data_IF_273930126441
#
_entry.id   IF_273930126441
#
_cell.length_a   1.000
_cell.length_b   1.000
_cell.length_c   1.000
_cell.angle_alpha   90.00
_cell.angle_beta   90.00
_cell.angle_gamma   90.00
#
_symmetry.space_group_name_H-M   'P 1'
#
loop_
_entity.id
_entity.type
_entity.pdbx_description
1 polymer ?
#
# COMPACT_ATOMS: atom_id res chain seq x y z
N UNK A 1 17.27 33.84 -2.39
CA UNK A 1 15.53 33.76 -2.21
C UNK A 1 15.90 32.43 -1.92
N UNK A 2 15.29 31.69 -1.17
CA UNK A 2 14.96 30.12 -0.97
C UNK A 2 13.29 30.43 -1.30
N UNK A 3 13.14 29.69 -2.40
CA UNK A 3 11.43 29.06 -2.41
C UNK A 3 11.75 28.12 -1.67
N UNK A 4 9.93 28.74 -0.63
CA UNK A 4 9.48 27.42 0.19
C UNK A 4 9.45 26.89 -0.09
N UNK A 5 9.65 25.23 0.57
CA UNK A 5 9.48 24.16 0.37
C UNK A 5 7.63 23.30 -0.18
N UNK A 6 7.09 24.24 0.44
CA UNK A 6 5.53 24.27 0.16
C UNK A 6 5.30 25.59 -0.45
N UNK A 7 5.06 25.49 -2.01
CA UNK A 7 4.73 26.15 -2.55
C UNK A 7 2.30 26.40 -2.63
N UNK A 8 2.05 25.41 -2.28
CA UNK A 8 1.07 24.97 -2.11
C UNK A 8 0.32 23.87 -0.69
N UNK A 9 -1.05 24.67 -0.13
CA UNK A 9 -1.36 23.46 1.05
C UNK A 9 -1.29 21.77 0.26
N UNK A 10 -1.58 21.67 -1.12
CA UNK A 10 -2.06 20.48 -1.23
C UNK A 10 -0.60 19.80 -1.32
N UNK A 11 0.79 20.35 -1.35
CA UNK A 11 2.01 19.79 -1.56
C UNK A 11 2.01 18.81 0.53
N UNK A 12 2.02 19.84 1.23
CA UNK A 12 1.63 19.66 2.39
C UNK A 12 0.86 18.12 3.11
N UNK A 13 -0.47 18.19 2.51
CA UNK A 13 -1.01 17.17 2.18
C UNK A 13 -0.74 16.20 1.28
N UNK A 14 0.25 16.21 0.74
CA UNK A 14 0.90 14.97 -0.18
C UNK A 14 1.58 14.45 0.26
N UNK A 15 2.78 14.78 1.30
CA UNK A 15 3.74 14.72 2.01
C UNK A 15 3.17 13.91 3.19
N UNK A 16 2.14 14.42 3.95
CA UNK A 16 1.44 13.84 5.05
C UNK A 16 1.19 12.20 4.77
N UNK A 17 0.11 12.61 3.44
CA UNK A 17 -0.59 11.16 3.40
C UNK A 17 0.81 9.98 2.67
N UNK A 18 1.82 10.08 2.15
CA UNK A 18 2.90 9.51 1.88
C UNK A 18 3.38 8.78 2.80
N UNK A 19 3.54 10.29 3.82
CA UNK A 19 4.54 9.40 5.35
C UNK A 19 3.72 8.38 5.96
N UNK A 20 1.89 8.80 5.94
CA UNK A 20 0.93 8.20 6.94
C UNK A 20 1.34 6.61 6.19
N UNK A 21 1.13 6.41 4.84
CA UNK A 21 0.99 5.30 3.90
C UNK A 21 2.44 4.38 4.19
N UNK A 22 3.56 5.15 3.99
CA UNK A 22 4.55 4.87 4.46
C UNK A 22 4.84 3.91 5.50
N UNK A 23 4.49 4.73 6.11
CA UNK A 23 4.47 4.07 7.80
C UNK A 23 3.50 2.87 7.91
N UNK A 24 2.52 2.64 7.71
CA UNK A 24 1.34 1.85 7.30
C UNK A 24 2.24 0.73 6.63
N UNK A 25 2.95 0.39 5.70
CA UNK A 25 3.47 -0.48 4.92
C UNK A 25 4.71 -1.20 5.65
N UNK A 26 5.39 -0.19 6.33
CA UNK A 26 7.05 -0.66 6.75
C UNK A 26 6.33 -1.44 8.43
N UNK A 27 4.83 -0.93 9.00
CA UNK A 27 4.87 -1.74 10.32
C UNK A 27 3.93 -2.73 9.81
N UNK A 28 3.30 -3.06 9.42
CA UNK A 28 2.58 -4.02 8.78
C UNK A 28 3.58 -5.16 8.16
N UNK A 29 4.73 -4.52 7.06
CA UNK A 29 5.69 -5.49 6.82
C UNK A 29 6.79 -5.98 7.93
N UNK A 30 7.15 -5.30 8.99
CA UNK A 30 7.94 -5.39 10.35
C UNK A 30 6.86 -6.67 10.78
N UNK A 31 5.64 -6.32 10.87
CA UNK A 31 4.96 -7.53 11.98
C UNK A 31 4.47 -8.47 11.38
N UNK A 32 4.55 -8.78 10.33
CA UNK A 32 4.52 -10.01 9.51
C UNK A 32 5.70 -10.80 9.14
N UNK A 33 7.12 -10.27 9.71
CA UNK A 33 8.27 -10.53 9.72
C UNK A 33 8.58 -11.25 11.08
N UNK A 34 8.08 -10.41 12.15
CA UNK A 34 8.98 -10.34 13.32
C UNK A 34 7.84 -10.64 14.50
N UNK A 35 6.41 -10.76 14.41
CA UNK A 35 5.73 -10.77 15.43
C UNK A 35 5.00 -11.92 14.95
N UNK A 36 4.53 -13.48 15.78
CA UNK A 36 4.33 -14.54 15.68
C UNK A 36 3.17 -14.82 15.08
N UNK A 37 2.35 -13.48 15.45
CA UNK A 37 0.60 -14.06 15.11
C UNK A 37 0.45 -13.67 13.74
N UNK A 38 1.03 -12.63 13.72
CA UNK A 38 0.96 -11.96 12.11
C UNK A 38 1.08 -12.53 10.67
N UNK A 39 2.90 -13.02 11.43
CA UNK A 39 3.35 -14.35 10.83
C UNK A 39 2.57 -15.51 10.54
N UNK A 40 1.72 -16.14 11.12
CA UNK A 40 1.32 -16.72 11.10
C UNK A 40 0.01 -17.00 10.54
N UNK A 41 -0.69 -15.50 10.08
CA UNK A 41 -1.89 -15.32 9.49
C UNK A 41 -1.69 -15.36 7.99
N UNK A 42 0.10 -14.84 7.80
CA UNK A 42 0.15 -14.46 6.27
C UNK A 42 1.12 -15.90 5.92
N UNK A 43 1.28 -17.07 7.01
CA UNK A 43 2.08 -18.29 6.10
C UNK A 43 0.51 -19.20 5.70
N UNK A 44 -0.61 -19.16 6.72
CA UNK A 44 -1.59 -19.51 6.44
C UNK A 44 -2.50 -19.28 5.09
N UNK A 45 -2.03 -17.83 5.18
CA UNK A 45 -2.89 -17.23 3.20
C UNK A 45 -2.00 -17.71 2.13
N UNK A 46 -0.46 -17.47 2.55
CA UNK A 46 0.26 -18.08 1.62
C UNK A 46 -0.10 -20.15 1.13
N UNK A 47 0.27 -20.48 2.12
CA UNK A 47 -0.01 -21.65 2.47
C UNK A 47 -1.20 -22.23 1.48
N UNK A 48 -2.40 -21.06 1.22
CA UNK A 48 -3.46 -21.86 0.79
C UNK A 48 -3.21 -21.15 -0.94
N UNK A 49 -2.18 -21.00 -1.82
CA UNK A 49 -1.95 -20.71 -2.60
C UNK A 49 -1.30 -21.40 -3.30
N UNK A 50 -0.70 -23.00 -2.74
CA UNK A 50 0.19 -24.53 -3.20
C UNK A 50 1.65 -23.58 -3.44
N UNK A 51 1.86 -22.73 -2.73
CA UNK A 51 3.50 -22.60 -3.42
C UNK A 51 4.77 -23.45 -2.55
N UNK A 52 5.43 -24.00 -3.42
CA UNK A 52 6.35 -25.05 -3.09
C UNK A 52 7.34 -24.72 -2.11
N UNK A 53 7.25 -23.27 -1.55
CA UNK A 53 8.16 -23.23 -0.35
C UNK A 53 7.33 -22.08 0.70
N UNK A 54 6.17 -22.12 0.96
CA UNK A 54 4.99 -21.21 1.72
C UNK A 54 6.23 -19.96 2.52
N UNK A 55 6.44 -20.83 3.51
CA UNK A 55 7.77 -19.99 4.39
C UNK A 55 8.32 -18.88 3.58
N UNK A 56 9.09 -19.41 2.84
CA UNK A 56 9.98 -18.36 2.30
C UNK A 56 9.07 -17.39 1.22
N UNK A 57 8.26 -17.40 0.69
CA UNK A 57 7.13 -16.91 0.06
C UNK A 57 6.91 -15.73 1.14
N UNK A 58 6.37 -16.17 2.29
CA UNK A 58 5.66 -15.56 2.94
C UNK A 58 6.60 -14.27 3.85
N UNK A 59 7.90 -14.51 4.00
CA UNK A 59 8.92 -13.77 4.59
C UNK A 59 9.41 -12.78 3.52
N UNK A 60 9.69 -13.55 2.08
CA UNK A 60 9.84 -11.91 0.79
C UNK A 60 8.98 -11.46 0.43
N UNK A 61 7.23 -11.70 0.61
CA UNK A 61 6.58 -10.85 0.22
C UNK A 61 6.40 -9.41 1.95
N UNK A 62 6.63 -9.92 2.64
CA UNK A 62 6.42 -9.35 3.88
C UNK A 62 7.81 -8.37 4.20
N UNK A 63 8.58 -9.10 3.78
CA UNK A 63 10.20 -8.05 3.79
C UNK A 63 9.87 -7.54 2.82
N UNK A 64 9.58 -7.17 1.76
CA UNK A 64 8.98 -5.92 0.25
C UNK A 64 8.16 -5.13 1.05
N UNK A 65 7.19 -5.71 1.59
CA UNK A 65 6.32 -4.45 2.54
C UNK A 65 6.94 -3.42 2.56
N UNK A 66 7.72 -4.51 4.19
CA UNK A 66 8.21 -3.68 5.16
C UNK A 66 9.79 -2.14 4.49
N UNK A 67 10.58 -2.92 3.45
CA UNK A 67 11.29 -2.68 2.39
C UNK A 67 10.64 -1.65 1.85
N UNK A 68 9.92 -1.24 0.49
CA UNK A 68 9.31 -0.80 0.13
C UNK A 68 8.36 0.47 0.88
N UNK A 69 7.46 0.03 2.25
CA UNK A 69 7.37 0.75 2.73
C UNK A 69 8.20 1.88 3.58
N UNK A 70 9.24 1.26 3.73
CA UNK A 70 10.46 2.58 4.39
C UNK A 70 10.57 3.88 3.42
N UNK A 71 11.37 2.81 2.27
CA UNK A 71 11.21 3.98 0.97
C UNK A 71 10.36 4.94 0.85
N UNK A 72 9.16 4.79 0.68
CA UNK A 72 8.00 5.56 0.71
C UNK A 72 7.78 6.45 1.57
N UNK A 73 8.12 5.99 3.12
CA UNK A 73 8.23 6.99 4.15
C UNK A 73 9.02 7.89 4.53
N UNK A 74 10.89 7.68 3.23
CA UNK A 74 11.89 8.55 3.74
C UNK A 74 11.50 9.03 2.53
N UNK A 75 10.62 8.66 1.60
CA UNK A 75 10.79 9.85 0.14
C UNK A 75 11.65 9.51 -1.12
N UNK A 76 12.26 7.91 -0.94
CA UNK A 76 13.23 7.65 -1.37
C UNK A 76 12.91 6.68 -2.78
N UNK A 77 12.87 6.62 -3.67
CA UNK A 77 12.53 6.72 -4.68
C UNK A 77 10.55 6.32 -4.85
N UNK A 78 10.22 7.10 -4.91
CA UNK A 78 8.86 7.34 -4.71
C UNK A 78 8.21 6.75 -5.34
N UNK A 79 8.52 6.44 -6.91
CA UNK A 79 8.07 5.91 -8.13
C UNK A 79 7.72 4.67 -8.16
N UNK A 80 8.95 4.23 -7.56
CA UNK A 80 9.59 2.85 -7.57
C UNK A 80 8.66 1.77 -6.42
N UNK A 81 8.63 2.76 -5.17
CA UNK A 81 8.58 2.17 -4.17
C UNK A 81 7.01 1.86 -4.40
N UNK A 82 6.54 3.14 -4.75
CA UNK A 82 4.60 3.00 -5.33
C UNK A 82 4.51 1.91 -5.69
N UNK A 83 4.93 1.62 -7.35
CA UNK A 83 4.66 0.51 -7.68
C UNK A 83 4.57 -0.96 -7.73
N UNK A 84 5.96 -1.29 -6.44
CA UNK A 84 6.52 -2.45 -5.62
C UNK A 84 4.95 -2.96 -4.65
N UNK A 85 4.48 -1.74 -3.97
CA UNK A 85 3.45 -2.00 -2.79
C UNK A 85 2.47 -2.14 -4.09
N UNK A 86 1.76 -1.69 -5.17
CA UNK A 86 0.80 -1.67 -5.70
C UNK A 86 0.95 -2.86 -6.11
N UNK A 87 2.28 -3.82 -6.81
CA UNK A 87 1.86 -5.23 -7.43
C UNK A 87 1.23 -5.64 -5.74
N UNK A 88 2.23 -5.63 -4.64
CA UNK A 88 1.79 -6.39 -3.61
C UNK A 88 0.26 -6.56 -3.43
N UNK A 89 -0.49 -5.12 -2.79
CA UNK A 89 -1.52 -4.65 -2.98
C UNK A 89 -2.62 -5.77 -4.11
N UNK A 90 -1.78 -5.40 -5.55
CA UNK A 90 -2.96 -6.33 -6.33
C UNK A 90 -2.63 -7.89 -6.23
N UNK A 91 -1.71 -8.80 -5.81
CA UNK A 91 -1.51 -9.67 -5.77
C UNK A 91 -2.80 -10.46 -4.41
N UNK A 92 -2.22 -9.49 -3.30
CA UNK A 92 -3.24 -9.39 -2.30
C UNK A 92 -4.39 -9.42 -2.65
N UNK A 93 -5.23 -8.60 -3.36
CA UNK A 93 -6.70 -7.94 -3.66
C UNK A 93 -7.38 -9.35 -4.57
N UNK A 94 -6.44 -10.41 -5.60
CA UNK A 94 -6.78 -11.41 -6.35
C UNK A 94 -6.68 -12.39 -5.77
N UNK A 95 -5.61 -12.54 -4.74
CA UNK A 95 -5.73 -13.98 -4.67
C UNK A 95 -6.27 -14.02 -3.15
N UNK A 96 -6.86 -13.11 -2.40
CA UNK A 96 -7.33 -13.52 -1.14
C UNK A 96 -9.02 -12.53 -0.88
N UNK A 97 -8.67 -10.72 -1.49
CA UNK A 97 -9.71 -10.21 -0.83
C UNK A 97 -11.00 -10.06 -1.53
N UNK A 98 -10.59 -10.10 -2.91
CA UNK A 98 -12.11 -10.50 -3.74
C UNK A 98 -12.90 -11.52 -3.60
N UNK A 99 -12.04 -12.71 -2.96
CA UNK A 99 -13.03 -13.69 -2.24
C UNK A 99 -13.71 -13.56 -1.75
N UNK A 100 -13.37 -12.50 -0.67
CA UNK A 100 -14.34 -12.43 0.60
C UNK A 100 -15.48 -11.48 0.33
N UNK A 101 -15.03 -10.81 -0.59
CA UNK A 101 -16.59 -10.32 -0.95
C UNK A 101 -18.15 -11.37 -0.89
N UNK A 102 -18.96 -11.22 -0.36
CA UNK A 102 -20.21 -12.31 -0.59
C UNK A 102 -20.33 -12.10 -1.98
N UNK A 103 -21.23 -13.61 -2.33
CA UNK A 103 -21.75 -13.87 -4.07
C UNK A 103 -23.26 -13.96 -3.80
N UNK A 104 -23.65 -14.45 -2.56
CA UNK A 104 -24.86 -14.52 -2.47
C UNK A 104 -25.54 -13.77 -1.45
N UNK A 105 -26.68 -14.36 -0.61
CA UNK A 105 -27.28 -13.11 -0.13
C UNK A 105 -26.68 -12.85 1.11
N UNK A 106 -27.00 -11.54 1.48
CA UNK A 106 -26.34 -10.94 2.25
C UNK A 106 -27.02 -10.62 3.99
N UNK A 107 -27.01 -10.41 5.06
CA UNK A 107 -27.64 -10.16 6.01
C UNK A 107 -27.39 -8.74 6.35
N UNK A 108 -28.58 -8.02 5.98
CA UNK A 108 -29.09 -6.57 5.98
C UNK A 108 -29.10 -5.92 7.53
N UNK A 109 -30.16 -6.75 7.96
CA UNK A 109 -30.11 -6.43 9.63
C UNK A 109 -30.93 -7.79 9.54
N UNK A 110 -31.27 -8.42 10.92
CA UNK A 110 -32.39 -9.47 11.31
C UNK A 110 -33.41 -9.05 11.32
N UNK A 111 -34.06 -8.09 11.40
CA UNK A 111 -35.03 -7.17 11.00
C UNK A 111 -35.55 -7.59 9.44
N UNK A 112 -34.72 -7.18 8.79
CA UNK A 112 -35.60 -6.89 7.66
C UNK A 112 -34.84 -7.95 6.56
N UNK A 113 -34.01 -8.97 7.46
CA UNK A 113 -33.82 -10.31 6.42
C UNK A 113 -32.28 -10.13 5.42
N UNK A 114 -32.35 -10.99 4.25
CA UNK A 114 -31.52 -11.22 4.01
C UNK A 114 -31.80 -10.66 2.37
N UNK A 115 -30.39 -9.73 2.21
CA UNK A 115 -30.88 -9.31 0.74
C UNK A 115 -29.88 -9.72 -0.66
N UNK A 116 -30.52 -9.52 -1.89
CA UNK A 116 -29.52 -10.75 -3.18
C UNK A 116 -28.63 -9.69 -3.37
N UNK A 117 -27.42 -10.44 -3.70
CA UNK A 117 -26.35 -9.15 -3.85
C UNK A 117 -26.75 -8.57 -5.48
N UNK A 118 -27.00 -7.62 -5.42
CA UNK A 118 -26.57 -7.01 -6.36
C UNK A 118 -25.27 -6.19 -6.59
N UNK A 119 -25.30 -6.02 -8.28
CA UNK A 119 -24.13 -5.31 -8.74
C UNK A 119 -23.41 -3.71 -8.22
N UNK A 120 -24.32 -2.71 -7.51
CA UNK A 120 -23.99 -1.93 -6.92
C UNK A 120 -23.66 -2.16 -5.30
N UNK A 121 -24.44 -2.93 -4.48
CA UNK A 121 -23.58 -3.62 -3.23
C UNK A 121 -22.55 -4.65 -3.64
N UNK A 122 -22.43 -5.50 -4.32
CA UNK A 122 -21.06 -5.73 -4.45
C UNK A 122 -19.81 -4.49 -5.14
N UNK A 123 -20.23 -3.30 -5.60
CA UNK A 123 -19.20 -2.25 -5.86
C UNK A 123 -18.80 -1.94 -4.64
N UNK A 124 -19.80 -1.73 -4.07
CA UNK A 124 -19.92 -0.74 -2.49
C UNK A 124 -18.91 -1.76 -1.64
N UNK A 125 -19.02 -2.98 -1.12
CA UNK A 125 -18.17 -4.15 -0.93
C UNK A 125 -16.54 -4.19 -1.31
N UNK A 126 -16.60 -3.96 -3.08
CA UNK A 126 -15.16 -3.63 -3.42
C UNK A 126 -14.39 -2.91 -2.74
N UNK A 127 -15.78 -1.71 -2.92
CA UNK A 127 -14.45 0.11 -2.54
C UNK A 127 -14.46 -0.58 -0.88
N UNK A 128 -14.81 -1.02 -0.47
CA UNK A 128 -14.52 -1.23 1.12
C UNK A 128 -13.53 -2.28 1.61
N UNK A 129 -12.94 -3.21 0.39
CA UNK A 129 -11.64 -3.63 0.76
C UNK A 129 -10.50 -2.64 0.14
N UNK A 130 -9.59 -2.47 1.36
CA UNK A 130 -8.69 -1.63 1.80
C UNK A 130 -7.41 -1.26 0.90
N UNK A 131 -7.43 -2.28 0.32
CA UNK A 131 -6.42 -2.64 -0.93
C UNK A 131 -6.78 -1.97 -2.21
N UNK A 132 -7.79 -1.69 -2.41
CA UNK A 132 -8.42 -0.52 -3.15
C UNK A 132 -8.40 0.58 -3.28
N UNK A 133 -8.36 1.24 -2.03
CA UNK A 133 -8.26 2.28 -1.50
C UNK A 133 -6.53 2.73 -1.50
N UNK A 134 -5.75 1.91 -1.17
CA UNK A 134 -4.42 1.76 -0.97
C UNK A 134 -3.68 1.75 -2.42
N UNK A 135 -4.42 0.63 -3.30
CA UNK A 135 -3.68 0.85 -4.86
C UNK A 135 -4.16 2.03 -5.45
N UNK A 136 -5.34 3.38 -5.27
CA UNK A 136 -5.75 4.30 -5.63
C UNK A 136 -4.76 5.51 -5.02
N UNK A 137 -4.23 5.74 -3.89
CA UNK A 137 -3.61 6.47 -3.37
C UNK A 137 -2.07 6.28 -3.57
N UNK A 138 -1.24 4.77 -3.83
CA UNK A 138 -0.11 4.68 -4.73
C UNK A 138 -0.09 4.76 -6.04
N UNK A 139 -0.86 4.65 -6.67
CA UNK A 139 -0.59 5.12 -7.44
C UNK A 139 -0.75 6.57 -8.16
N UNK A 140 -1.44 7.62 -7.11
CA UNK A 140 -1.09 8.97 -7.29
C UNK A 140 0.56 9.05 -6.64
N UNK A 141 0.89 8.37 -5.90
CA UNK A 141 2.31 8.95 -5.01
C UNK A 141 3.19 8.33 -6.59
N UNK A 142 2.88 7.21 -7.28
CA UNK A 142 3.60 6.77 -8.61
C UNK A 142 3.66 7.69 -9.84
N UNK A 143 2.20 8.48 -9.99
CA UNK A 143 2.45 9.19 -11.10
C UNK A 143 3.21 10.70 -11.00
N UNK A 144 3.08 11.31 -9.45
CA UNK A 144 3.49 12.29 -9.15
C UNK A 144 5.03 12.14 -8.47
N UNK A 145 5.75 10.92 -8.37
CA UNK A 145 6.86 10.88 -7.59
C UNK A 145 6.83 12.04 -6.51
N UNK A 146 8.29 12.40 -6.32
CA UNK A 146 8.94 13.62 -4.99
C UNK A 146 8.11 14.75 -5.53
N UNK A 147 7.58 15.08 -5.15
CA UNK A 147 6.73 16.90 -4.90
C UNK A 147 7.12 17.35 -4.16
N UNK A 148 7.71 17.56 -2.73
CA UNK A 148 8.24 18.00 -1.78
C UNK A 148 8.73 16.89 -0.75
N UNK A 149 9.50 17.28 0.10
CA UNK A 149 10.26 16.92 1.03
C UNK A 149 10.42 15.29 1.40
N UNK A 150 11.71 14.94 0.30
CA UNK A 150 11.90 13.41 0.24
C UNK A 150 13.68 13.75 0.33
N UNK A 151 14.13 12.27 0.47
CA UNK A 151 15.08 12.42 0.41
C UNK A 151 15.50 12.16 -1.29
N UNK A 152 14.99 11.99 -1.87
CA UNK A 152 14.56 12.25 -3.72
C UNK A 152 14.81 13.89 -4.02
N UNK A 153 14.85 14.37 -3.38
CA UNK A 153 14.59 16.06 -3.80
C UNK A 153 16.23 16.41 -3.10
N UNK A 154 16.49 16.14 -1.73
CA UNK A 154 17.83 15.94 -1.63
C UNK A 154 19.34 16.01 -2.62
N UNK A 155 19.19 14.92 -2.69
CA UNK A 155 19.96 14.06 -3.81
C UNK A 155 19.83 15.08 -5.27
N UNK A 156 18.66 15.16 -5.43
CA UNK A 156 18.60 16.13 -6.90
C UNK A 156 19.30 17.28 -6.86
N UNK A 157 19.31 18.07 -5.34
CA UNK A 157 19.60 19.80 -4.90
C UNK A 157 20.61 18.95 -5.40
N UNK A 158 21.77 18.45 -4.44
CA UNK A 158 23.14 18.31 -4.70
C UNK A 158 24.00 17.84 -5.86
N UNK A 159 23.02 17.19 -6.94
CA UNK A 159 23.51 16.58 -7.83
C UNK A 159 23.59 17.87 -8.83
N UNK A 160 22.25 18.92 -9.05
CA UNK A 160 22.23 20.07 -9.62
C UNK A 160 23.64 20.81 -9.13
N UNK A 161 23.61 21.38 -7.85
CA UNK A 161 25.06 21.99 -6.88
C UNK A 161 26.56 21.63 -7.97
N UNK A 162 26.46 20.09 -8.23
CA UNK A 162 27.77 19.78 -8.21
C UNK A 162 27.78 20.14 -9.28
N UNK A 163 26.97 20.09 -10.76
CA UNK A 163 27.10 20.45 -12.35
C UNK A 163 27.86 21.93 -12.28
N UNK A 164 27.35 22.89 -11.27
CA UNK A 164 27.87 24.21 -11.56
C UNK A 164 28.94 24.62 -11.00
N UNK A 165 29.42 23.76 -9.99
CA UNK A 165 31.29 23.95 -10.04
C UNK A 165 32.22 23.15 -11.11
#
# INVERSE_FOLDING_TARGET
MEKNTFNKPGDLFYVICRISIGLFFFITGFNKLFHPVFQGYMLKTISSLSFSNPQFMANFVAFNEAFWGLFLLLGLLTRFSSLSLIVIMLVALFTKDIHSIPTELVPVNPAVGTRSMDPFTWLTYFFYLPQVLFIMLLGMFSLNGYKALGIDMLIKKKKKDFFYL
#
